data_IF_062071340949
#
_entry.id   IF_062071340949
#
_cell.length_a   1.000
_cell.length_b   1.000
_cell.length_c   1.000
_cell.angle_alpha   90.00
_cell.angle_beta   90.00
_cell.angle_gamma   90.00
#
_symmetry.space_group_name_H-M   'P 1'
#
loop_
_entity.id
_entity.type
_entity.pdbx_description
1 polymer ?
#
# COMPACT_ATOMS: atom_id res chain seq x y z
N UNK A 1 21.88 -59.86 5.18
CA UNK A 1 22.56 -58.76 5.48
C UNK A 1 22.32 -57.60 4.30
N UNK A 2 21.32 -58.07 3.42
CA UNK A 2 21.21 -57.08 2.21
C UNK A 2 19.95 -56.29 2.09
N UNK A 3 18.94 -56.44 3.69
CA UNK A 3 18.07 -55.72 4.34
C UNK A 3 18.34 -54.33 4.65
N UNK A 4 19.15 -54.25 5.36
CA UNK A 4 19.88 -53.37 6.04
C UNK A 4 20.48 -52.05 4.63
N UNK A 5 20.99 -52.50 4.23
CA UNK A 5 21.62 -51.61 3.34
C UNK A 5 20.33 -51.17 2.19
N UNK A 6 19.57 -51.32 1.91
CA UNK A 6 18.63 -50.74 1.37
C UNK A 6 17.75 -50.13 2.18
N UNK A 7 17.21 -50.24 3.42
CA UNK A 7 16.90 -49.23 4.75
C UNK A 7 17.23 -48.08 4.49
N UNK A 8 18.92 -48.28 4.40
CA UNK A 8 19.62 -47.11 4.60
C UNK A 8 19.87 -46.10 3.64
N UNK A 9 20.03 -46.40 2.44
CA UNK A 9 19.61 -45.82 1.17
C UNK A 9 18.62 -45.11 1.00
N UNK A 10 17.02 -45.90 1.24
CA UNK A 10 16.29 -45.18 1.11
C UNK A 10 16.16 -44.10 2.35
N UNK A 11 16.39 -44.37 3.60
CA UNK A 11 16.47 -42.65 4.57
C UNK A 11 17.33 -41.92 3.92
N UNK A 12 18.78 -42.19 3.13
CA UNK A 12 19.43 -41.12 2.44
C UNK A 12 18.79 -40.19 1.58
N UNK A 13 18.18 -41.12 0.08
CA UNK A 13 17.28 -40.60 -0.48
C UNK A 13 15.95 -39.70 -0.03
N UNK A 14 15.77 -39.97 1.16
CA UNK A 14 14.61 -39.46 1.77
C UNK A 14 14.85 -38.31 2.48
N UNK A 15 15.94 -38.27 3.23
CA UNK A 15 17.09 -36.65 4.04
C UNK A 15 17.37 -36.03 2.84
N UNK A 16 17.82 -36.78 1.70
CA UNK A 16 18.51 -35.26 0.62
C UNK A 16 17.47 -34.65 -0.33
N UNK A 17 16.16 -35.39 -0.90
CA UNK A 17 15.70 -35.08 -1.74
C UNK A 17 14.11 -34.91 -1.66
N UNK A 18 13.65 -35.62 -0.41
CA UNK A 18 11.88 -35.45 -0.10
C UNK A 18 11.93 -34.41 1.25
N UNK A 19 13.02 -34.70 1.64
CA UNK A 19 12.54 -33.51 3.08
C UNK A 19 12.88 -31.96 2.75
N UNK A 20 14.21 -31.87 1.59
CA UNK A 20 14.00 -30.35 1.39
C UNK A 20 13.05 -29.98 0.63
N UNK A 21 12.67 -30.81 -0.76
CA UNK A 21 11.85 -30.67 -1.23
C UNK A 21 10.39 -30.57 -0.56
N UNK A 22 9.85 -31.02 0.48
CA UNK A 22 8.55 -30.42 1.08
C UNK A 22 9.09 -29.07 2.46
N UNK A 23 10.23 -28.80 2.52
CA UNK A 23 10.35 -27.73 3.32
C UNK A 23 10.64 -26.87 1.96
N UNK A 24 11.35 -26.42 1.03
CA UNK A 24 10.79 -25.72 0.03
C UNK A 24 9.29 -25.73 -0.05
N UNK A 25 9.16 -26.35 -0.45
CA UNK A 25 7.25 -26.18 -0.95
C UNK A 25 6.49 -25.48 0.26
N UNK A 26 6.74 -25.88 1.53
CA UNK A 26 6.64 -25.05 2.78
C UNK A 26 6.53 -23.72 2.56
N UNK A 27 7.80 -23.28 2.79
CA UNK A 27 8.51 -21.97 2.65
C UNK A 27 8.16 -21.32 1.23
N UNK A 28 7.71 -21.84 0.21
CA UNK A 28 7.05 -21.21 -1.01
C UNK A 28 5.50 -21.00 -1.09
N UNK A 29 4.95 -21.78 -0.06
CA UNK A 29 3.50 -21.43 -0.66
C UNK A 29 3.26 -20.11 0.14
N UNK A 30 4.28 -19.78 1.00
CA UNK A 30 3.53 -18.21 1.59
C UNK A 30 3.60 -18.14 2.99
N UNK A 31 3.03 -19.26 3.40
CA UNK A 31 2.01 -18.58 5.16
C UNK A 31 3.25 -18.54 5.87
N UNK A 32 3.74 -17.11 5.78
CA UNK A 32 3.85 -16.58 6.92
C UNK A 32 2.69 -16.49 8.38
N UNK A 33 3.41 -17.85 9.68
CA UNK A 33 2.39 -17.76 10.56
C UNK A 33 2.70 -17.52 11.69
N UNK A 34 4.16 -16.45 11.49
CA UNK A 34 4.83 -15.62 12.64
C UNK A 34 4.36 -14.33 12.50
N UNK A 35 4.57 -13.55 11.62
CA UNK A 35 4.42 -12.12 11.69
C UNK A 35 2.64 -11.82 11.20
N UNK A 36 2.10 -11.05 11.62
CA UNK A 36 0.78 -10.11 11.15
C UNK A 36 1.50 -8.76 11.30
N UNK A 37 0.73 -8.34 10.43
CA UNK A 37 0.60 -6.91 11.02
C UNK A 37 -0.16 -6.33 11.98
N UNK A 38 0.10 -5.21 12.79
CA UNK A 38 -0.76 -4.37 13.77
C UNK A 38 -1.99 -3.66 12.59
N UNK A 39 -3.17 -3.90 13.46
CA UNK A 39 -4.06 -2.40 13.28
C UNK A 39 -3.98 -1.64 13.90
N UNK A 40 -3.50 -0.22 13.34
CA UNK A 40 -3.33 0.91 13.86
C UNK A 40 -4.93 1.49 14.13
N UNK A 41 -4.61 1.93 15.47
CA UNK A 41 -6.23 2.33 16.63
C UNK A 41 -7.40 1.48 16.68
N UNK A 42 -6.81 0.50 16.51
CA UNK A 42 -7.79 -0.82 16.84
C UNK A 42 -8.88 -1.63 16.12
N UNK A 43 -9.68 -2.37 16.24
CA UNK A 43 -10.20 -3.35 15.04
C UNK A 43 -11.61 -2.37 14.72
N UNK A 44 -12.27 -1.18 15.74
CA UNK A 44 -13.08 -0.18 15.57
C UNK A 44 -13.05 0.82 14.70
N UNK A 45 -11.55 1.06 14.44
CA UNK A 45 -11.38 2.44 13.41
C UNK A 45 -11.17 1.89 12.20
N UNK A 46 -11.89 2.62 10.90
CA UNK A 46 -12.13 1.95 9.58
C UNK A 46 -12.33 3.75 8.75
N UNK A 47 -12.00 3.37 7.93
CA UNK A 47 -11.87 4.91 6.80
C UNK A 47 -13.10 5.44 6.75
N UNK A 48 -13.17 6.63 6.64
CA UNK A 48 -14.42 6.67 7.00
C UNK A 48 -15.11 6.46 5.49
N UNK A 49 -17.06 6.56 5.03
CA UNK A 49 -17.28 6.60 3.82
C UNK A 49 -16.96 7.94 3.38
N UNK A 50 -16.71 7.42 1.56
CA UNK A 50 -16.23 8.86 0.69
C UNK A 50 -17.28 8.34 -0.70
N UNK A 51 -17.35 9.06 -1.38
CA UNK A 51 -17.54 9.61 -2.80
C UNK A 51 -16.75 10.49 -3.65
N UNK A 52 -15.74 10.14 -4.26
CA UNK A 52 -14.88 11.06 -4.76
C UNK A 52 -15.16 10.75 -6.30
N UNK A 53 -14.85 11.51 -7.13
CA UNK A 53 -14.45 11.37 -8.83
C UNK A 53 -12.75 10.98 -9.06
N UNK A 54 -12.36 10.11 -9.65
CA UNK A 54 -11.08 10.33 -10.86
C UNK A 54 -10.56 10.43 -11.95
N UNK A 55 -9.39 10.69 -11.89
CA UNK A 55 -8.79 11.25 -13.39
C UNK A 55 -9.96 10.98 -14.62
N UNK A 56 -10.67 10.16 -14.69
CA UNK A 56 -11.49 9.09 -15.91
C UNK A 56 -12.94 10.13 -14.93
N UNK A 57 -12.95 10.67 -14.41
CA UNK A 57 -14.28 11.37 -13.86
C UNK A 57 -15.37 9.83 -13.57
N UNK A 58 -14.51 8.82 -12.93
CA UNK A 58 -15.52 7.98 -12.85
C UNK A 58 -15.97 7.63 -10.95
N UNK A 59 -16.87 7.43 -10.73
CA UNK A 59 -16.90 7.42 -9.12
C UNK A 59 -16.06 6.49 -8.56
N UNK A 60 -15.39 6.77 -7.35
CA UNK A 60 -14.50 5.53 -6.24
C UNK A 60 -15.24 6.22 -4.79
N UNK A 61 -15.31 5.09 -4.60
CA UNK A 61 -16.01 4.97 -3.09
C UNK A 61 -15.46 3.95 -2.24
N UNK A 62 -15.42 3.56 -0.91
CA UNK A 62 -15.31 2.62 -0.14
C UNK A 62 -15.41 1.16 -0.50
N UNK A 63 -16.76 0.88 -1.29
CA UNK A 63 -17.01 -0.23 -1.51
C UNK A 63 -16.04 -0.10 -3.29
N UNK A 64 -15.92 0.18 -3.58
CA UNK A 64 -14.64 0.12 -5.30
C UNK A 64 -13.39 -0.15 -4.46
N UNK A 65 -12.79 0.02 -3.17
CA UNK A 65 -11.45 0.02 -2.69
C UNK A 65 -12.00 -1.78 -2.02
N UNK A 66 -13.02 -2.19 -1.55
CA UNK A 66 -13.10 -3.36 -0.52
C UNK A 66 -12.79 -4.80 -1.23
N UNK A 67 -12.03 -5.39 -0.89
CA UNK A 67 -11.53 -6.04 -0.85
C UNK A 67 -10.43 -6.25 -1.23
N UNK A 68 -9.91 -4.90 -1.62
CA UNK A 68 -8.44 -5.17 -2.45
C UNK A 68 -7.58 -4.34 -1.01
N UNK A 69 -6.17 -4.52 -0.65
CA UNK A 69 -4.98 -3.99 -0.21
C UNK A 69 -4.81 -2.30 -0.94
N UNK A 70 -4.87 -1.41 -0.58
CA UNK A 70 -4.23 -0.02 -1.01
C UNK A 70 -3.37 0.76 -0.37
N UNK A 71 -2.51 1.32 -0.61
CA UNK A 71 -1.98 2.55 -0.45
C UNK A 71 -2.38 3.65 -0.79
N UNK A 72 -2.49 4.44 0.16
CA UNK A 72 -2.93 5.59 -0.07
C UNK A 72 -2.04 6.99 0.52
N UNK A 73 -2.13 8.08 -0.25
CA UNK A 73 -1.61 9.33 0.03
C UNK A 73 -2.44 10.33 0.18
N UNK A 74 -2.04 11.46 0.26
CA UNK A 74 -2.61 12.73 0.61
C UNK A 74 -1.45 13.87 -0.24
N UNK A 75 -1.92 14.96 -1.30
CA UNK A 75 -1.02 15.04 -2.25
C UNK A 75 -1.47 16.60 -3.10
N UNK A 76 -0.94 17.40 -4.08
CA UNK A 76 -1.75 18.38 -4.91
C UNK A 76 -1.02 18.70 -5.81
N UNK A 77 -1.41 18.02 -7.05
CA UNK A 77 -0.65 19.36 -8.44
C UNK A 77 0.26 20.15 -8.63
N UNK A 78 -0.21 21.06 -7.89
CA UNK A 78 0.94 22.21 -7.84
C UNK A 78 1.98 22.36 -6.59
N UNK A 79 2.48 21.16 -6.16
CA UNK A 79 3.34 21.10 -4.80
C UNK A 79 4.43 20.98 -5.97
N UNK A 80 5.21 21.89 -5.16
CA UNK A 80 6.57 22.36 -6.05
C UNK A 80 8.13 21.75 -5.44
N UNK A 81 7.60 20.78 -4.15
CA UNK A 81 8.86 20.12 -3.25
C UNK A 81 8.58 18.66 -3.32
N UNK A 82 7.59 18.11 -2.63
CA UNK A 82 7.60 16.75 -1.70
C UNK A 82 6.61 16.05 -2.80
N UNK A 83 5.63 15.90 -3.70
CA UNK A 83 4.44 15.56 -4.03
C UNK A 83 4.91 15.13 -5.52
N UNK A 84 5.65 15.42 -6.06
CA UNK A 84 7.21 14.51 -7.43
C UNK A 84 8.04 13.08 -6.60
N UNK A 85 8.40 13.96 -5.26
CA UNK A 85 9.34 12.99 -5.33
C UNK A 85 8.25 11.59 -4.32
N UNK A 86 7.30 11.60 -3.49
CA UNK A 86 5.90 10.80 -3.57
C UNK A 86 5.04 10.46 -4.59
N UNK A 87 5.01 10.40 -5.33
CA UNK A 87 4.87 10.26 -6.66
C UNK A 87 5.44 9.41 -7.18
N UNK A 88 6.99 9.60 -7.43
CA UNK A 88 7.85 8.97 -8.00
C UNK A 88 7.92 7.69 -7.10
N UNK A 89 8.15 7.84 -5.46
CA UNK A 89 8.21 6.80 -4.85
C UNK A 89 6.80 5.34 -4.92
N UNK A 90 6.04 6.14 -4.99
CA UNK A 90 4.69 5.45 -5.18
C UNK A 90 4.27 4.73 -6.82
N UNK A 91 4.80 5.04 -7.52
CA UNK A 91 5.35 4.64 -8.79
C UNK A 91 6.39 3.35 -8.34
N UNK A 92 7.30 3.26 -7.59
CA UNK A 92 8.74 2.42 -7.39
C UNK A 92 7.89 1.15 -6.80
N UNK A 93 6.89 1.72 -5.65
CA UNK A 93 6.04 0.77 -4.70
C UNK A 93 5.21 -0.09 -6.04
N UNK A 94 4.32 0.76 -7.21
CA UNK A 94 3.45 0.07 -7.88
C UNK A 94 4.28 -0.97 -8.77
N UNK A 95 5.09 -0.30 -9.29
CA UNK A 95 6.52 -1.87 -9.90
C UNK A 95 6.95 -2.53 -9.33
N UNK A 96 7.01 -2.26 -7.96
CA UNK A 96 7.41 -3.57 -6.82
C UNK A 96 6.38 -4.49 -6.38
N UNK A 97 5.19 -4.36 -6.68
CA UNK A 97 4.04 -4.95 -6.31
C UNK A 97 2.90 -4.96 -7.56
N UNK A 98 3.58 -5.39 -8.29
CA UNK A 98 2.75 -5.57 -9.81
C UNK A 98 2.45 -6.64 -10.14
N UNK A 99 3.23 -7.75 -9.46
CA UNK A 99 2.73 -9.12 -9.39
C UNK A 99 1.23 -9.31 -8.40
N UNK A 100 1.64 -8.71 -7.59
CA UNK A 100 -0.14 -8.45 -6.98
C UNK A 100 -1.32 -8.24 -7.73
N UNK A 101 -2.20 -8.84 -8.26
CA UNK A 101 -3.45 -8.20 -8.99
C UNK A 101 -4.01 -7.13 -8.23
N UNK A 102 -4.39 -7.73 -6.64
CA UNK A 102 -5.55 -6.85 -6.03
C UNK A 102 -4.91 -6.07 -4.93
N UNK A 103 -4.30 -4.78 -5.17
CA UNK A 103 -3.24 -4.14 -5.08
C UNK A 103 -3.75 -2.95 -5.43
N UNK A 104 -4.43 -1.82 -4.94
CA UNK A 104 -4.38 -0.75 -5.65
C UNK A 104 -3.91 0.60 -5.07
N UNK A 105 -3.64 1.88 -5.62
CA UNK A 105 -3.02 2.77 -5.35
C UNK A 105 -3.91 4.21 -5.08
N UNK A 106 -3.80 4.89 -4.32
CA UNK A 106 -5.07 5.93 -4.28
C UNK A 106 -4.23 7.58 -3.19
N UNK A 107 -4.24 8.16 -4.42
CA UNK A 107 -4.00 9.92 -4.18
C UNK A 107 -4.98 10.68 -4.01
N UNK A 108 -5.55 11.48 -2.95
CA UNK A 108 -6.29 12.22 -2.58
C UNK A 108 -5.72 13.34 -2.81
N UNK A 109 -6.31 14.47 -3.74
CA UNK A 109 -6.22 16.14 -3.34
C UNK A 109 -6.60 16.44 -2.08
N UNK A 110 -5.58 17.43 -1.55
CA UNK A 110 -5.73 18.88 -0.91
C UNK A 110 -6.34 19.67 -1.47
N UNK A 111 -6.05 20.26 -2.70
CA UNK A 111 -6.31 21.10 -3.44
C UNK A 111 -7.31 20.90 -4.60
N UNK A 112 -9.05 20.63 -4.42
CA UNK A 112 -9.97 20.31 -5.04
C UNK A 112 -10.52 21.95 -5.97
N UNK A 113 -10.25 22.13 -5.69
CA UNK A 113 -10.43 23.74 -6.59
C UNK A 113 -9.99 23.87 -7.72
N UNK A 114 -8.17 23.13 -7.73
CA UNK A 114 -7.69 23.36 -8.47
C UNK A 114 -7.01 22.16 -9.59
N UNK A 115 -7.23 21.23 -8.43
CA UNK A 115 -7.35 19.18 -8.96
C UNK A 115 -8.54 19.25 -9.38
N UNK A 116 -8.65 19.50 -10.98
CA UNK A 116 -9.77 18.58 -11.34
C UNK A 116 -9.47 17.48 -11.91
N UNK A 117 -10.46 16.50 -12.63
CA UNK A 117 -10.03 14.95 -13.59
C UNK A 117 -8.74 15.70 -14.54
N UNK A 118 -9.29 16.26 -15.25
CA UNK A 118 -8.31 17.12 -16.29
C UNK A 118 -7.13 17.47 -16.09
N UNK A 119 -6.87 18.20 -14.77
CA UNK A 119 -5.82 18.50 -14.32
C UNK A 119 -4.84 17.36 -14.20
N UNK A 120 -5.22 16.39 -13.29
CA UNK A 120 -4.40 14.57 -13.22
C UNK A 120 -4.32 14.05 -13.95
N UNK A 121 -4.38 14.41 -15.00
CA UNK A 121 -4.61 13.41 -16.48
C UNK A 121 -3.08 14.63 -17.31
N UNK A 122 -3.19 16.00 -16.67
CA UNK A 122 -1.82 16.75 -16.83
C UNK A 122 -1.03 16.37 -16.57
N UNK A 123 -0.68 16.40 -15.34
CA UNK A 123 0.08 16.32 -14.31
C UNK A 123 0.88 14.94 -14.12
N UNK A 124 -0.42 13.72 -14.83
CA UNK A 124 0.51 12.47 -14.78
C UNK A 124 1.06 12.65 -16.37
N UNK A 125 0.75 13.24 -17.00
CA UNK A 125 2.27 13.41 -18.31
C UNK A 125 3.27 14.34 -17.87
N UNK A 126 3.16 15.27 -17.17
CA UNK A 126 4.54 15.71 -16.79
C UNK A 126 5.33 15.01 -15.51
N UNK A 127 4.69 14.30 -15.52
CA UNK A 127 5.45 13.46 -14.37
C UNK A 127 5.89 12.22 -15.41
N UNK A 128 5.65 11.46 -16.88
CA UNK A 128 5.83 10.48 -17.50
C UNK A 128 7.12 10.94 -18.09
N UNK A 129 6.83 12.24 -18.51
CA UNK A 129 7.80 13.40 -19.25
C UNK A 129 9.22 13.34 -18.05
N UNK A 130 9.08 13.31 -17.01
CA UNK A 130 10.62 12.76 -16.16
C UNK A 130 10.68 11.26 -15.45
N UNK A 131 10.42 10.42 -16.76
CA UNK A 131 10.47 8.88 -16.02
C UNK A 131 9.70 8.59 -15.41
N UNK A 132 8.99 9.47 -14.73
CA UNK A 132 7.76 8.42 -13.58
C UNK A 132 7.01 7.89 -14.02
N UNK A 133 6.99 6.30 -14.15
CA UNK A 133 6.04 5.47 -15.06
C UNK A 133 4.49 5.61 -13.47
N UNK A 134 3.69 5.74 -14.54
CA UNK A 134 2.40 5.84 -13.78
C UNK A 134 1.40 4.88 -14.48
N UNK A 135 1.09 3.35 -13.78
CA UNK A 135 -0.28 2.63 -14.50
C UNK A 135 -1.42 2.65 -14.01
N UNK A 136 -2.10 3.63 -14.81
CA UNK A 136 -3.64 4.19 -13.96
C UNK A 136 -4.44 2.91 -14.08
N UNK A 137 -4.38 1.80 -14.20
CA UNK A 137 -5.27 0.42 -14.03
C UNK A 137 -5.18 0.03 -12.97
N UNK A 138 -4.47 0.96 -11.60
CA UNK A 138 -4.74 0.14 -10.12
C UNK A 138 -4.42 1.11 -9.55
N UNK A 139 -4.22 2.87 -10.10
CA UNK A 139 -3.65 4.32 -9.42
C UNK A 139 -4.91 4.74 -9.90
N UNK A 140 -5.72 5.31 -8.85
CA UNK A 140 -6.74 6.24 -8.77
C UNK A 140 -6.00 7.91 -8.35
N UNK A 141 -6.01 9.22 -9.01
CA UNK A 141 -6.20 10.00 -8.41
C UNK A 141 -7.45 10.73 -8.17
N UNK A 142 -7.75 11.34 -6.90
CA UNK A 142 -9.20 11.60 -6.34
C UNK A 142 -9.17 12.89 -6.09
N UNK A 143 -10.49 13.70 -6.52
CA UNK A 143 -11.52 14.95 -5.79
C UNK A 143 -12.40 14.90 -5.84
N UNK A 144 -12.67 15.47 -5.29
CA UNK A 144 -14.35 15.89 -5.02
C UNK A 144 -14.40 17.29 -3.82
N UNK A 145 -15.00 17.36 -3.37
CA UNK A 145 -15.88 18.57 -2.29
C UNK A 145 -14.58 18.64 -1.18
N UNK A 146 -14.07 20.05 -0.82
CA UNK A 146 -13.49 20.13 -0.19
C UNK A 146 -13.02 19.99 1.13
N UNK A 147 -14.51 19.82 1.64
CA UNK A 147 -14.98 19.05 3.23
C UNK A 147 -14.80 17.75 3.36
N UNK A 148 -15.51 16.76 2.13
CA UNK A 148 -14.82 15.97 2.20
C UNK A 148 -13.94 15.04 2.15
N UNK A 149 -13.03 15.76 1.64
CA UNK A 149 -11.67 15.18 1.42
C UNK A 149 -10.86 15.41 3.27
N UNK A 150 -11.42 16.84 3.40
CA UNK A 150 -10.48 17.04 4.26
C UNK A 150 -11.21 15.91 6.31
N UNK A 151 -12.08 16.37 5.98
CA UNK A 151 -13.28 14.97 6.89
C UNK A 151 -12.45 13.77 6.49
N UNK A 152 -12.38 12.97 5.46
CA UNK A 152 -11.77 11.72 5.21
C UNK A 152 -10.33 11.92 5.28
N UNK A 153 -9.55 13.28 5.38
CA UNK A 153 -7.94 13.15 5.27
C UNK A 153 -8.15 12.70 7.09
N UNK A 154 -8.74 13.27 7.75
CA UNK A 154 -8.93 13.06 9.42
C UNK A 154 -9.07 11.47 9.96
N UNK A 155 -10.29 10.45 8.64
CA UNK A 155 -10.11 9.37 9.26
C UNK A 155 -8.78 8.14 8.62
N UNK A 156 -7.83 9.30 7.87
CA UNK A 156 -6.50 8.76 7.59
C UNK A 156 -5.14 8.87 8.53
N UNK A 157 -5.70 9.71 9.84
CA UNK A 157 -5.12 10.53 10.88
C UNK A 157 -3.79 11.60 9.72
N UNK A 158 -4.20 11.83 8.46
CA UNK A 158 -3.51 12.87 7.51
C UNK A 158 -3.66 14.09 7.82
N UNK A 159 -2.65 15.03 8.29
CA UNK A 159 -2.81 16.22 8.28
C UNK A 159 -3.45 16.96 7.02
N UNK A 160 -4.50 17.43 6.88
CA UNK A 160 -4.78 18.48 4.91
C UNK A 160 -5.49 19.33 5.63
N UNK A 161 -4.83 20.62 5.56
CA UNK A 161 -5.63 21.80 5.59
C UNK A 161 -4.75 23.16 4.73
N UNK A 162 -5.50 23.97 4.35
CA UNK A 162 -5.08 25.67 3.89
C UNK A 162 -4.12 25.64 5.02
N UNK A 163 -2.87 26.06 4.29
CA UNK A 163 -2.00 27.02 5.38
C UNK A 163 -1.39 27.96 4.71
N UNK A 164 -1.19 29.41 4.40
CA UNK A 164 -0.67 30.34 3.33
C UNK A 164 0.63 30.66 3.76
N UNK A 165 1.14 30.40 4.78
CA UNK A 165 2.98 29.75 5.21
C UNK A 165 3.31 28.49 4.63
N UNK A 166 2.60 27.40 4.17
CA UNK A 166 3.04 26.40 3.56
C UNK A 166 3.15 26.18 2.49
N UNK A 167 4.32 26.02 1.84
CA UNK A 167 4.97 25.91 0.19
C UNK A 167 3.80 25.33 -0.50
N UNK A 168 3.02 26.03 -1.30
CA UNK A 168 2.02 25.76 -2.70
C UNK A 168 0.73 26.28 -1.74
N UNK A 169 0.52 26.76 -0.63
CA UNK A 169 -0.64 27.29 0.61
C UNK A 169 -1.72 25.77 0.64
N UNK A 170 -0.71 24.66 0.90
CA UNK A 170 -1.47 23.36 1.58
C UNK A 170 -0.57 22.81 2.63
N UNK A 171 -1.08 22.96 4.15
CA UNK A 171 0.06 21.80 5.05
C UNK A 171 -1.08 20.30 4.65
N UNK A 172 -0.01 19.10 4.21
CA UNK A 172 -0.30 17.81 3.78
C UNK A 172 0.43 17.22 4.38
N UNK A 173 0.34 15.94 4.94
CA UNK A 173 1.29 14.80 5.27
C UNK A 173 2.21 13.82 3.95
N UNK A 174 3.51 13.96 4.41
CA UNK A 174 4.66 12.91 3.75
C UNK A 174 4.42 11.61 3.51
N UNK A 175 3.21 11.32 4.34
CA UNK A 175 2.80 10.03 4.45
C UNK A 175 2.51 9.52 3.63
N UNK A 176 2.60 7.46 3.25
CA UNK A 176 1.69 6.32 2.83
C UNK A 176 1.12 5.46 3.80
N UNK A 177 -0.02 5.27 3.63
CA UNK A 177 -0.61 4.90 4.84
C UNK A 177 -1.32 3.53 3.98
N UNK A 178 -0.95 2.53 4.58
CA UNK A 178 -1.35 0.92 4.23
C UNK A 178 -2.91 0.53 4.71
N UNK A 179 -3.74 0.11 3.75
CA UNK A 179 -5.20 0.17 4.38
C UNK A 179 -5.56 -1.36 3.69
N UNK A 180 -6.16 -2.09 4.60
CA UNK A 180 -6.36 -3.44 4.00
C UNK A 180 -7.86 -3.86 3.61
N UNK A 181 -8.33 -4.84 3.59
CA UNK A 181 -9.25 -5.63 2.51
C UNK A 181 -10.39 -5.20 3.16
N UNK A 182 -10.71 -4.94 4.53
CA UNK A 182 -11.94 -4.68 5.70
C UNK A 182 -11.79 -2.74 5.84
N UNK A 183 -10.92 -2.14 4.81
CA UNK A 183 -10.89 -0.54 5.40
C UNK A 183 -10.22 -0.11 6.59
N UNK A 184 -9.01 -0.98 7.09
CA UNK A 184 -8.36 -0.44 8.49
C UNK A 184 -6.94 -0.15 8.39
N UNK A 185 -6.24 0.30 8.90
CA UNK A 185 -5.18 0.85 8.57
C UNK A 185 -4.19 -0.23 9.47
N UNK A 186 -3.08 -0.53 8.52
CA UNK A 186 -2.12 -1.55 8.85
C UNK A 186 -1.14 -0.73 8.85
N UNK A 187 -0.17 -1.76 9.60
CA UNK A 187 1.34 -1.26 9.50
C UNK A 187 1.92 -2.41 10.02
N UNK A 188 3.32 -2.12 9.83
CA UNK A 188 4.71 -3.34 10.88
C UNK A 188 5.10 -2.47 11.76
N UNK A 189 6.48 -3.06 12.18
CA UNK A 189 7.14 -2.63 13.28
C UNK A 189 8.44 -1.59 12.71
N UNK A 190 9.01 -0.79 13.52
CA UNK A 190 10.62 -0.58 13.45
C UNK A 190 11.56 -1.09 14.11
N UNK A 191 12.97 -1.41 14.05
CA UNK A 191 13.48 -1.74 14.19
C UNK A 191 13.58 -2.26 15.92
N UNK A 192 12.42 -1.25 16.78
CA UNK A 192 12.78 -0.50 17.90
C UNK A 192 11.04 -1.88 18.30
N UNK A 193 10.27 -2.42 17.65
CA UNK A 193 9.08 -2.84 17.81
C UNK A 193 7.80 -2.03 18.19
N UNK A 194 8.32 -0.77 17.59
CA UNK A 194 7.55 0.03 17.19
C UNK A 194 6.40 0.32 16.28
N UNK A 195 4.99 0.33 16.58
CA UNK A 195 4.75 0.43 15.45
C UNK A 195 4.66 1.61 14.69
N UNK A 196 4.74 1.73 13.38
CA UNK A 196 5.46 2.66 12.33
C UNK A 196 4.12 3.36 12.24
N UNK A 197 3.18 2.59 12.10
CA UNK A 197 1.83 3.77 11.73
C UNK A 197 1.38 4.47 10.18
N UNK A 198 2.16 5.26 9.99
CA UNK A 198 2.53 5.62 8.90
C UNK A 198 3.54 5.86 7.83
N UNK A 199 3.99 5.16 7.04
CA UNK A 199 5.24 5.42 6.04
C UNK A 199 5.86 6.92 5.45
N UNK A 200 6.97 7.31 5.66
CA UNK A 200 7.20 8.65 5.44
C UNK A 200 7.65 8.23 3.80
N UNK A 201 6.93 9.08 2.81
CA UNK A 201 6.47 8.61 1.64
C UNK A 201 7.92 9.40 0.65
N UNK A 202 8.81 10.10 1.34
CA UNK A 202 10.40 10.35 0.94
C UNK A 202 11.38 9.46 0.97
N UNK A 203 11.18 9.27 1.93
CA UNK A 203 12.09 7.98 2.92
C UNK A 203 12.43 6.40 2.09
N UNK A 204 13.25 6.46 1.18
CA UNK A 204 13.89 4.61 0.75
C UNK A 204 13.45 3.79 1.60
N UNK A 205 13.94 3.71 2.83
CA UNK A 205 13.57 2.71 4.20
C UNK A 205 12.55 2.61 3.87
N UNK A 206 11.70 3.35 4.41
CA UNK A 206 9.96 3.24 4.40
C UNK A 206 9.41 2.90 3.21
N UNK A 207 9.90 3.06 1.87
CA UNK A 207 9.29 2.33 1.07
C UNK A 207 9.74 0.91 0.86
N UNK A 208 10.77 0.40 1.23
CA UNK A 208 11.25 -1.21 1.62
C UNK A 208 10.46 -1.79 2.40
N UNK A 209 10.35 -1.07 3.87
CA UNK A 209 9.15 -1.52 4.63
C UNK A 209 8.08 -1.62 4.15
N UNK A 210 7.20 -0.59 3.79
CA UNK A 210 6.27 -0.87 3.42
C UNK A 210 5.84 -2.23 2.64
N UNK A 211 6.46 -2.16 1.49
CA UNK A 211 6.90 -3.19 0.14
C UNK A 211 7.09 -4.43 0.87
N UNK A 212 7.63 -4.75 2.24
CA UNK A 212 7.66 -5.87 2.84
C UNK A 212 6.43 -5.91 3.38
N UNK A 213 5.80 -5.39 4.03
CA UNK A 213 4.61 -5.35 5.05
C UNK A 213 3.11 -5.08 4.16
N UNK A 214 3.06 -5.22 2.97
CA UNK A 214 2.30 -5.26 2.19
C UNK A 214 2.61 -7.16 1.83
N UNK A 215 3.48 -7.11 1.13
CA UNK A 215 3.47 -8.91 0.98
C UNK A 215 3.47 -9.80 2.24
N UNK A 216 3.63 -9.20 3.83
CA UNK A 216 3.27 -9.55 5.23
C UNK A 216 1.52 -9.94 4.88
N UNK A 217 0.88 -8.89 4.35
CA UNK A 217 -0.82 -8.73 4.68
C UNK A 217 -1.38 -8.93 3.13
N UNK A 218 -0.66 -9.58 2.16
CA UNK A 218 -0.81 -10.56 1.58
C UNK A 218 -0.86 -12.19 1.56
N UNK A 219 -0.24 -12.25 2.57
CA UNK A 219 0.32 -13.51 3.21
C UNK A 219 -1.33 -13.99 4.53
N UNK A 220 -0.97 -12.94 5.07
CA UNK A 220 -2.14 -13.13 6.12
C UNK A 220 -3.67 -13.04 5.41
N UNK A 221 -3.81 -13.02 4.01
CA UNK A 221 -5.57 -13.02 3.55
C UNK A 221 -5.07 -14.37 2.89
N UNK A 222 -3.86 -15.40 2.84
CA UNK A 222 -3.90 -16.81 2.05
C UNK A 222 -3.91 -17.78 3.03
N UNK A 223 -3.99 -17.50 4.66
CA UNK A 223 -3.91 -18.24 5.68
C UNK A 223 -5.31 -18.92 5.56
N UNK A 224 -5.79 -20.11 5.70
CA UNK A 224 -7.18 -20.47 5.98
C UNK A 224 -7.90 -20.01 7.33
N UNK A 225 -9.04 -19.34 6.97
CA UNK A 225 -9.49 -18.76 8.39
C UNK A 225 -9.63 -20.29 9.44
N UNK A 226 -8.65 -19.86 10.14
CA UNK A 226 -9.66 -20.80 11.59
C UNK A 226 -10.88 -20.93 12.01
N UNK A 227 -11.92 -21.84 11.49
CA UNK A 227 -12.79 -22.07 12.26
C UNK A 227 -12.58 -21.48 13.77
#
# INVERSE_FOLDING_TARGET
>A
MQNSKNSTIITILFLLLIFPSLVYFYVTRGYNNFINLEIVWGENHKIDNFSLVNQNNQIVNNDSLRGNIYVANFFFTNCPNICPVMTKNMSYLQSNLKVYPNIKFVSYTVDPVNDTPERFLEYIEEMRMKNINIDLKNWDFLTGEKDDIYKLAMSYFANAKEDSIAPGGFLHSEYFILIDKEGQIRSGKDKFDNTIGAYDGTNEIHMKNLIDDVKVLMAEYKKPKKD
#
